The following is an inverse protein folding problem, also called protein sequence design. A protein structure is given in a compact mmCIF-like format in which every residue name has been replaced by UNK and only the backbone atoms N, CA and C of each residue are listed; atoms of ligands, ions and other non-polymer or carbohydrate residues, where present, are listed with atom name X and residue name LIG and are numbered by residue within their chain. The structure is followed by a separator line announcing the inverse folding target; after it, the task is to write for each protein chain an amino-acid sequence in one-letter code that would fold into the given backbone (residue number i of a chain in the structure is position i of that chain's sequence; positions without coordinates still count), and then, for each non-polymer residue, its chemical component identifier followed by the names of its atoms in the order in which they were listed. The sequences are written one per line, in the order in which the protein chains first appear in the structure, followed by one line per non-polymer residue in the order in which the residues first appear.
data_IF_583671237540
#
_entry.id   IF_583671237540
#
_cell.length_a   1.000
_cell.length_b   1.000
_cell.length_c   1.000
_cell.angle_alpha   90.00
_cell.angle_beta   90.00
_cell.angle_gamma   90.00
#
_symmetry.space_group_name_H-M   'P 1'
#
loop_
_entity.id
_entity.type
_entity.pdbx_description
1 polymer ?
#
# COMPACT_ATOMS: atom_id res chain seq x y z
N UNK A 1 -6.55 12.43 6.82
CA UNK A 1 -5.39 11.49 6.75
C UNK A 1 -5.62 10.09 6.83
N UNK A 2 -6.48 9.76 7.40
CA UNK A 2 -7.40 8.38 7.57
C UNK A 2 -7.47 7.67 6.13
N UNK A 3 -8.63 8.78 5.65
CA UNK A 3 -8.61 8.15 3.96
C UNK A 3 -8.03 7.79 3.03
N UNK A 4 -6.74 8.42 3.12
CA UNK A 4 -5.99 8.10 1.92
C UNK A 4 -4.83 6.76 2.74
N UNK A 5 -4.54 6.37 3.97
CA UNK A 5 -4.43 5.49 4.64
C UNK A 5 -5.32 4.22 3.97
N UNK A 6 -6.70 4.21 4.10
CA UNK A 6 -7.55 3.35 4.38
C UNK A 6 -7.66 3.09 2.58
N UNK A 7 -8.01 3.81 1.73
CA UNK A 7 -7.60 3.79 0.31
C UNK A 7 -6.41 3.04 -0.36
N UNK A 8 -5.28 3.65 0.15
CA UNK A 8 -4.16 3.05 -0.04
C UNK A 8 -3.85 1.24 0.01
N UNK A 9 -3.71 1.02 1.00
CA UNK A 9 -3.21 -0.53 1.32
C UNK A 9 -3.87 -1.22 0.94
N UNK A 10 -5.29 -1.47 0.35
CA UNK A 10 -5.64 -2.62 -0.47
C UNK A 10 -5.22 -2.03 -1.98
N UNK A 11 -4.28 -0.94 -2.32
CA UNK A 11 -3.83 -0.55 -4.03
C UNK A 11 -2.61 -1.21 -3.75
N UNK A 12 -1.43 -1.31 -2.67
CA UNK A 12 -0.54 -1.44 -2.48
C UNK A 12 -0.80 -2.84 -2.60
N UNK A 13 -1.75 -3.75 -1.55
CA UNK A 13 -1.73 -5.08 -1.83
C UNK A 13 -1.85 -5.39 -3.41
N UNK A 14 -2.58 -4.96 -3.72
CA UNK A 14 -2.69 -5.47 -5.37
C UNK A 14 -1.29 -5.20 -6.54
N UNK A 15 -0.98 -4.01 -5.97
CA UNK A 15 0.62 -3.92 -6.66
C UNK A 15 1.88 -5.15 -6.11
N UNK A 16 1.71 -5.56 -4.78
CA UNK A 16 2.73 -5.97 -4.58
C UNK A 16 2.26 -7.69 -5.20
N UNK A 17 0.97 -8.31 -5.42
CA UNK A 17 0.40 -9.50 -6.01
C UNK A 17 0.57 -9.46 -7.57
N UNK A 18 0.46 -8.35 -8.26
CA UNK A 18 1.33 -8.11 -9.43
C UNK A 18 2.57 -8.33 -9.64
N UNK A 19 3.55 -7.89 -8.91
CA UNK A 19 4.81 -7.89 -8.59
C UNK A 19 5.02 -9.38 -8.58
N UNK A 20 4.73 -10.15 -7.09
CA UNK A 20 4.97 -12.06 -7.21
C UNK A 20 4.44 -11.93 -8.47
N UNK A 21 2.96 -11.83 -9.60
CA UNK A 21 3.18 -12.73 -10.24
C UNK A 21 4.09 -12.48 -11.83
N UNK A 22 4.48 -11.50 -11.67
CA UNK A 22 5.76 -11.28 -12.61
C UNK A 22 6.75 -12.22 -12.25
N UNK A 23 7.25 -12.06 -11.36
CA UNK A 23 8.55 -12.63 -10.66
C UNK A 23 8.06 -14.02 -10.79
N UNK A 24 7.01 -14.65 -10.61
CA UNK A 24 6.86 -15.94 -10.86
C UNK A 24 6.82 -16.47 -12.33
N UNK A 25 7.23 -15.82 -13.60
CA UNK A 25 7.01 -15.91 -14.31
C UNK A 25 5.42 -15.42 -15.38
N UNK A 26 5.18 -15.02 -14.18
CA UNK A 26 3.81 -14.47 -15.17
C UNK A 26 4.30 -13.21 -16.00
N UNK A 27 3.12 -12.56 -16.65
CA UNK A 27 3.21 -11.85 -18.05
C UNK A 27 2.57 -10.69 -17.62
N UNK A 28 2.98 -9.54 -18.33
CA UNK A 28 2.44 -8.04 -17.94
C UNK A 28 1.26 -7.32 -18.86
N UNK A 29 0.30 -7.17 -18.86
CA UNK A 29 -0.64 -7.27 -19.34
C UNK A 29 -1.09 -5.49 -19.59
N UNK A 30 -1.02 -4.83 -20.24
CA UNK A 30 -1.35 -3.44 -20.30
C UNK A 30 -2.31 -2.58 -18.98
N UNK A 31 -3.56 -3.37 -18.45
CA UNK A 31 -4.39 -3.22 -17.25
C UNK A 31 -3.14 -3.00 -16.32
N UNK A 32 -2.35 -3.97 -16.10
CA UNK A 32 -1.23 -4.43 -15.38
C UNK A 32 -0.39 -3.02 -15.12
N UNK A 33 0.28 -2.49 -16.67
CA UNK A 33 1.06 -1.59 -16.84
C UNK A 33 0.31 -0.19 -16.25
N UNK A 34 -0.84 0.11 -16.68
CA UNK A 34 -1.73 1.33 -16.23
C UNK A 34 -2.01 1.37 -14.91
N UNK A 35 -3.01 0.35 -14.22
CA UNK A 35 -2.32 0.11 -12.41
C UNK A 35 -1.26 0.68 -11.64
N UNK A 36 0.30 0.32 -12.29
CA UNK A 36 1.48 0.56 -12.02
C UNK A 36 1.82 2.23 -12.33
N UNK A 37 1.46 2.33 -13.21
CA UNK A 37 1.48 4.07 -13.39
C UNK A 37 0.87 4.63 -12.34
N UNK A 38 -0.48 4.69 -12.38
CA UNK A 38 -1.38 4.98 -11.93
C UNK A 38 -1.45 5.08 -10.31
N UNK A 39 -0.84 4.26 -9.83
CA UNK A 39 -0.09 3.65 -8.76
C UNK A 39 0.51 5.26 -8.27
N UNK A 40 1.65 5.00 -8.83
CA UNK A 40 3.03 6.06 -8.47
C UNK A 40 2.11 6.84 -8.79
N UNK A 41 1.71 7.52 -9.96
CA UNK A 41 0.92 8.96 -10.04
C UNK A 41 0.38 9.58 -8.81
N UNK A 42 -0.47 8.56 -8.23
CA UNK A 42 -1.14 9.03 -6.86
C UNK A 42 -0.30 9.01 -5.56
N UNK A 43 0.65 7.73 -5.57
CA UNK A 43 1.21 7.34 -4.18
C UNK A 43 3.00 7.44 -4.36
N UNK A 44 3.17 7.68 -5.73
CA UNK A 44 4.92 7.65 -5.72
C UNK A 44 5.42 8.46 -4.75
N UNK A 45 5.13 9.88 -3.99
CA UNK A 45 6.14 10.65 -3.37
C UNK A 45 5.84 9.37 -2.06
N UNK A 46 6.65 8.46 -1.74
CA UNK A 46 7.23 7.70 -0.39
C UNK A 46 7.29 8.70 0.59
N UNK A 47 7.45 9.65 0.68
CA UNK A 47 7.75 10.73 1.76
C UNK A 47 5.85 10.92 2.24
N UNK A 48 5.12 11.10 1.01
CA UNK A 48 4.02 11.76 1.81
C UNK A 48 3.42 10.32 2.28
N UNK A 49 3.53 8.66 1.86
CA UNK A 49 3.14 7.61 2.82
C UNK A 49 3.97 7.93 3.96
N UNK A 50 5.13 7.71 4.16
CA UNK A 50 5.93 7.74 5.42
C UNK A 50 5.31 8.80 6.83
N UNK A 51 5.05 10.29 5.57
CA UNK A 51 4.42 10.80 7.01
C UNK A 51 2.95 10.63 7.03
N UNK A 52 2.13 10.10 6.22
CA UNK A 52 0.86 9.47 6.57
C UNK A 52 1.09 8.81 7.85
N UNK A 53 2.10 7.64 7.41
CA UNK A 53 1.92 6.34 8.28
C UNK A 53 2.54 7.07 10.24
N UNK A 54 3.25 7.91 9.79
CA UNK A 54 4.07 8.36 11.17
C UNK A 54 2.79 9.51 11.61
N UNK A 55 2.28 10.22 11.24
CA UNK A 55 1.37 11.25 11.72
C UNK A 55 -0.18 10.49 12.33
N UNK A 56 -0.63 8.79 11.54
CA UNK A 56 -1.48 7.88 12.22
C UNK A 56 -0.82 7.67 13.28
N UNK A 57 0.33 6.88 13.73
CA UNK A 57 1.12 6.61 14.74
C UNK A 57 1.09 7.64 15.90
N UNK A 58 0.91 8.57 15.38
CA UNK A 58 0.91 10.09 16.61
C UNK A 58 -0.30 10.00 17.32
N UNK A 59 -1.35 10.30 16.40
CA UNK A 59 -2.74 10.54 17.02
C UNK A 59 -3.33 9.35 17.54
N UNK A 60 -2.95 7.79 17.20
CA UNK A 60 -3.65 6.54 17.26
C UNK A 60 -3.13 5.85 18.26
N UNK A 61 -4.32 5.63 19.45
CA UNK A 61 -4.08 4.66 20.73
C UNK A 61 -3.43 3.15 20.58
N UNK A 62 -2.93 2.95 21.64
CA UNK A 62 -2.01 1.54 20.99
C UNK A 62 -2.62 0.27 20.99
N UNK A 63 -4.21 0.40 21.26
CA UNK A 63 -5.08 -0.41 20.47
C UNK A 63 -4.74 -0.90 19.38
N UNK A 64 -5.37 0.55 18.79
CA UNK A 64 -5.88 0.08 17.60
C UNK A 64 -3.98 0.66 16.59
N UNK A 65 -3.26 1.03 17.27
CA UNK A 65 -1.81 0.85 16.67
C UNK A 65 -1.77 -1.00 16.01
N UNK A 66 -2.17 -1.33 17.04
CA UNK A 66 -1.85 -2.79 16.82
C UNK A 66 -2.92 -4.07 15.65
N UNK A 67 -3.70 -3.28 15.61
CA UNK A 67 -4.64 -3.91 14.40
C UNK A 67 -4.44 -3.29 13.16
N UNK A 68 -3.54 -1.97 12.65
CA UNK A 68 -2.73 -1.21 11.67
C UNK A 68 -2.00 -2.14 11.66
N UNK A 69 -1.03 -2.35 12.55
CA UNK A 69 0.26 -3.22 12.20
C UNK A 69 -0.21 -4.22 11.66
N UNK A 70 -1.09 -5.65 12.45
CA UNK A 70 -1.02 -6.46 11.64
C UNK A 70 -1.95 -6.81 10.21
N UNK A 71 -2.79 -5.52 10.18
CA UNK A 71 -3.29 -5.48 8.61
C UNK A 71 -2.15 -5.22 7.46
N UNK A 72 -1.07 -4.32 8.16
CA UNK A 72 0.33 -4.02 7.05
C UNK A 72 0.71 -5.44 7.06
N UNK A 73 1.15 -6.22 8.37
CA UNK A 73 1.98 -7.20 8.03
C UNK A 73 1.07 -8.52 7.22
N UNK A 74 -0.19 -8.97 7.45
CA UNK A 74 -1.07 -9.70 6.62
C UNK A 74 -1.05 -8.91 4.83
N UNK A 75 -0.51 -7.96 4.71
CA UNK A 75 -0.54 -7.59 3.10
C UNK A 75 0.94 -7.69 2.46
N UNK A 76 1.61 -7.76 3.42
CA UNK A 76 3.37 -7.79 3.01
C UNK A 76 3.85 -9.13 3.14
N UNK A 77 3.26 -9.95 4.12
CA UNK A 77 3.18 -11.82 4.00
C UNK A 77 2.33 -12.21 2.64
#
# INVERSE_FOLDING_TARGET
MEERITSMIPRYGKLNKIYTEIMSGGSFSFEKQQFISDFYEQYGDTQTFETALISLMLEMDAAHFSILLNSLKREIE
#
